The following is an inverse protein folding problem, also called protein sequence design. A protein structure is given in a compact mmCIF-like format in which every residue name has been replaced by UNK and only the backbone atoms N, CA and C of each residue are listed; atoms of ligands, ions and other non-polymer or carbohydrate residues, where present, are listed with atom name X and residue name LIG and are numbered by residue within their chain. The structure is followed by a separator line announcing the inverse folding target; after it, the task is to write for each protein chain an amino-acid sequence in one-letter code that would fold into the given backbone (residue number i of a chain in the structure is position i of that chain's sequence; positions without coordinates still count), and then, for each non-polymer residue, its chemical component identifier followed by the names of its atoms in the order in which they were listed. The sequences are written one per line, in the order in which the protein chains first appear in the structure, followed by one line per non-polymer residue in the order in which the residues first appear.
data_IF_945383748243
#
_entry.id   IF_945383748243
#
_cell.length_a   1.000
_cell.length_b   1.000
_cell.length_c   1.000
_cell.angle_alpha   90.00
_cell.angle_beta   90.00
_cell.angle_gamma   90.00
#
_symmetry.space_group_name_H-M   'P 1'
#
loop_
_entity.id
_entity.type
_entity.pdbx_description
1 polymer ?
#
# COMPACT_ATOMS: atom_id res chain seq x y z
N UNK A 1 5.45 77.87 -12.02
CA UNK A 1 4.63 77.33 -10.99
C UNK A 1 4.19 75.43 -11.13
N UNK A 2 4.71 75.26 -12.67
CA UNK A 2 4.19 73.63 -12.97
C UNK A 2 5.08 72.97 -12.36
N UNK A 3 6.34 73.39 -11.98
CA UNK A 3 7.34 72.21 -11.81
C UNK A 3 7.23 72.00 -9.93
N UNK A 4 6.86 72.48 -9.59
CA UNK A 4 6.59 72.68 -7.86
C UNK A 4 5.46 71.52 -7.54
N UNK A 5 4.60 71.83 -8.09
CA UNK A 5 3.54 70.69 -7.88
C UNK A 5 3.40 69.24 -7.88
N UNK A 6 4.43 69.01 -9.26
CA UNK A 6 5.06 67.79 -9.61
C UNK A 6 5.95 67.23 -8.65
N UNK A 7 6.66 67.89 -7.79
CA UNK A 7 7.89 67.75 -6.41
C UNK A 7 6.76 67.56 -5.51
N UNK A 8 6.25 68.47 -5.13
CA UNK A 8 5.08 68.10 -4.01
C UNK A 8 4.17 66.72 -4.15
N UNK A 9 3.60 66.28 -5.51
CA UNK A 9 2.89 64.95 -5.54
C UNK A 9 3.97 63.27 -5.36
N UNK A 10 4.98 63.91 -5.99
CA UNK A 10 6.22 62.96 -5.78
C UNK A 10 7.02 62.79 -4.15
N UNK A 11 6.61 63.77 -3.62
CA UNK A 11 7.58 63.39 -2.33
C UNK A 11 6.53 63.44 -1.68
N UNK A 12 5.14 63.28 -1.66
CA UNK A 12 3.94 63.42 -0.86
C UNK A 12 3.38 61.76 -0.69
N UNK A 13 3.72 61.12 -2.35
CA UNK A 13 3.16 59.69 -2.67
C UNK A 13 4.61 58.90 -2.48
N UNK A 14 5.31 59.75 -2.12
CA UNK A 14 6.68 59.01 -1.59
C UNK A 14 6.54 58.61 -0.34
N UNK A 15 6.59 59.61 0.45
CA UNK A 15 6.24 59.45 2.07
C UNK A 15 5.16 58.71 2.25
N UNK A 16 4.11 58.48 1.73
CA UNK A 16 2.61 57.66 1.84
C UNK A 16 3.40 56.73 1.63
N UNK A 17 3.76 56.23 0.57
CA UNK A 17 4.40 54.71 0.17
C UNK A 17 5.13 54.18 1.45
N UNK A 18 6.17 54.95 1.71
CA UNK A 18 7.37 54.74 2.66
C UNK A 18 6.82 54.07 4.08
N UNK A 19 5.51 55.22 4.74
CA UNK A 19 4.78 55.43 5.61
C UNK A 19 4.35 53.51 5.57
N UNK A 20 3.48 53.60 4.57
CA UNK A 20 2.60 52.43 4.34
C UNK A 20 3.24 50.86 4.11
N UNK A 21 4.38 51.26 3.45
CA UNK A 21 5.99 49.83 3.78
C UNK A 21 6.24 49.54 4.76
N UNK A 22 6.79 50.66 5.58
CA UNK A 22 6.87 50.96 6.97
C UNK A 22 6.53 50.01 8.20
N UNK A 23 5.08 50.60 8.23
CA UNK A 23 3.76 49.71 8.62
C UNK A 23 3.33 48.47 8.23
N UNK A 24 3.18 48.39 7.14
CA UNK A 24 3.23 46.78 6.39
C UNK A 24 4.36 45.58 7.39
N UNK A 25 5.30 45.86 7.52
CA UNK A 25 6.50 44.74 8.06
C UNK A 25 6.20 44.82 9.85
N UNK A 26 5.69 45.65 10.37
CA UNK A 26 5.15 45.91 11.77
C UNK A 26 3.65 45.09 11.71
N UNK A 27 2.44 45.25 10.88
CA UNK A 27 1.42 44.46 10.99
C UNK A 27 1.80 43.44 10.56
N UNK A 28 2.45 42.56 9.64
CA UNK A 28 2.90 41.82 8.91
C UNK A 28 3.94 40.56 10.16
N UNK A 29 4.88 41.52 10.50
CA UNK A 29 5.53 40.54 12.06
C UNK A 29 4.85 40.47 13.54
N UNK A 30 3.76 41.36 13.48
CA UNK A 30 2.73 41.25 14.94
C UNK A 30 1.84 40.17 14.25
N UNK A 31 1.20 39.93 13.17
CA UNK A 31 0.82 38.97 12.80
C UNK A 31 1.20 37.37 12.46
N UNK A 32 2.44 37.28 12.14
CA UNK A 32 3.62 36.25 12.27
C UNK A 32 3.48 35.60 14.07
N UNK A 33 4.23 36.61 14.72
CA UNK A 33 4.36 36.73 15.76
C UNK A 33 2.68 36.20 16.55
N UNK A 34 2.01 36.40 16.72
CA UNK A 34 0.61 36.49 17.00
C UNK A 34 0.00 34.74 16.20
N UNK A 35 0.45 34.24 15.10
CA UNK A 35 0.08 32.82 14.59
C UNK A 35 1.10 31.43 15.43
N UNK A 36 2.14 32.26 15.45
CA UNK A 36 3.53 31.32 15.73
C UNK A 36 3.21 30.96 17.13
N UNK A 37 2.39 32.20 18.17
CA UNK A 37 2.41 31.56 19.37
C UNK A 37 0.67 31.19 19.71
N UNK A 38 0.03 30.90 19.02
CA UNK A 38 -1.28 29.96 18.78
C UNK A 38 -0.74 28.40 17.88
N UNK A 39 -0.25 28.76 17.41
CA UNK A 39 0.18 27.48 16.86
C UNK A 39 1.07 26.51 18.28
N UNK A 40 2.01 26.99 18.53
CA UNK A 40 2.72 26.73 19.99
C UNK A 40 2.03 26.77 21.18
N UNK A 41 0.70 26.94 21.08
CA UNK A 41 0.04 27.00 22.13
C UNK A 41 -1.02 26.00 22.04
N UNK A 42 -1.22 25.50 20.32
CA UNK A 42 -2.47 24.53 20.17
C UNK A 42 -1.25 23.10 20.56
N UNK A 43 0.20 23.18 19.79
CA UNK A 43 0.52 21.80 19.91
C UNK A 43 1.25 21.52 21.55
N UNK A 44 1.14 22.63 22.37
CA UNK A 44 1.72 22.41 24.04
C UNK A 44 0.42 21.81 24.69
N UNK A 45 -0.46 22.80 24.56
CA UNK A 45 -1.67 22.17 25.13
C UNK A 45 -2.77 21.87 24.45
N UNK A 46 -2.86 21.44 22.65
CA UNK A 46 -3.88 20.59 22.59
C UNK A 46 -3.61 19.29 22.29
N UNK A 47 -3.40 18.76 23.52
CA UNK A 47 -3.57 16.87 23.99
C UNK A 47 -4.89 16.63 23.35
N UNK A 48 -5.40 17.18 22.30
CA UNK A 48 -6.87 16.18 21.78
C UNK A 48 -6.59 15.17 20.73
N UNK A 49 -6.82 13.97 21.06
CA UNK A 49 -5.96 12.54 20.83
C UNK A 49 -6.42 12.86 19.26
N UNK A 50 -5.68 12.53 18.89
CA UNK A 50 -5.50 11.72 17.25
C UNK A 50 -5.03 10.44 17.59
N UNK A 51 -6.19 10.08 18.23
CA UNK A 51 -6.83 8.55 18.13
C UNK A 51 -6.87 8.09 16.67
N UNK A 52 -6.02 7.85 15.78
CA UNK A 52 -6.49 6.43 14.70
C UNK A 52 -7.81 6.80 14.22
N UNK A 53 -7.41 7.59 12.91
CA UNK A 53 -8.30 6.61 11.62
C UNK A 53 -7.51 7.42 10.26
N UNK A 54 -6.79 6.30 9.92
CA UNK A 54 -6.57 6.11 8.23
C UNK A 54 -4.45 6.53 8.41
N UNK A 55 -4.44 4.89 7.52
CA UNK A 55 -3.19 4.88 7.00
C UNK A 55 -1.98 4.82 7.98
N UNK A 56 -1.85 3.59 8.36
CA UNK A 56 -0.39 3.26 8.66
C UNK A 56 0.75 3.57 8.16
N UNK A 57 1.59 4.01 8.24
CA UNK A 57 3.00 4.24 7.76
C UNK A 57 3.53 3.03 8.61
N UNK A 58 3.00 2.13 8.03
CA UNK A 58 4.12 0.94 7.90
C UNK A 58 5.61 1.70 7.33
N UNK A 59 6.21 2.19 8.07
CA UNK A 59 7.39 1.48 7.49
C UNK A 59 8.16 0.55 6.94
N UNK A 60 7.89 0.46 5.57
CA UNK A 60 8.41 -1.11 4.81
C UNK A 60 9.82 -0.62 5.02
N UNK A 61 10.69 -1.31 5.78
CA UNK A 61 12.04 -1.60 5.51
C UNK A 61 12.25 -2.17 3.81
N UNK A 62 12.99 -1.28 3.28
CA UNK A 62 13.48 -1.52 1.72
C UNK A 62 13.87 -3.20 1.66
N UNK A 63 13.49 -4.22 1.64
CA UNK A 63 13.78 -5.47 1.14
C UNK A 63 14.22 -5.49 -0.32
N UNK A 64 15.72 -5.16 -0.42
CA UNK A 64 15.92 -6.07 -1.64
C UNK A 64 15.12 -7.03 -2.09
N UNK A 65 14.98 -7.04 -3.38
CA UNK A 65 14.02 -7.95 -4.23
C UNK A 65 15.39 -9.33 -4.43
N UNK A 66 15.41 -9.93 -3.51
CA UNK A 66 16.13 -11.62 -3.47
C UNK A 66 15.01 -11.96 -4.86
N UNK A 67 15.35 -12.56 -5.90
CA UNK A 67 14.87 -13.28 -6.47
C UNK A 67 14.51 -14.80 -5.80
N UNK A 68 13.15 -14.95 -5.49
CA UNK A 68 11.74 -15.90 -5.51
C UNK A 68 12.45 -17.08 -5.14
N UNK A 69 13.18 -17.37 -4.26
CA UNK A 69 13.60 -18.97 -3.69
C UNK A 69 13.05 -19.51 -2.76
N UNK A 70 11.73 -18.77 -2.35
CA UNK A 70 11.64 -19.12 -0.75
C UNK A 70 10.01 -18.69 -0.77
N UNK A 71 9.60 -18.61 -2.19
CA UNK A 71 8.07 -18.71 -2.15
C UNK A 71 7.63 -20.09 -3.25
N UNK A 72 8.18 -20.66 -2.90
CA UNK A 72 7.80 -22.26 -3.87
C UNK A 72 7.26 -23.29 -2.71
N UNK A 73 6.95 -23.07 -1.34
CA UNK A 73 6.77 -23.44 -0.29
C UNK A 73 5.33 -23.49 -0.91
N UNK A 74 4.39 -23.44 -1.82
CA UNK A 74 3.06 -23.68 -2.46
C UNK A 74 2.92 -24.90 -2.97
N UNK A 75 2.80 -25.89 -2.10
CA UNK A 75 1.85 -27.40 -2.26
C UNK A 75 2.35 -28.05 -4.09
N UNK A 76 4.13 -28.53 -3.18
CA UNK A 76 4.54 -29.71 -3.41
C UNK A 76 4.24 -30.98 -2.56
N UNK A 77 2.63 -31.47 -2.43
CA UNK A 77 2.22 -32.16 -1.79
C UNK A 77 2.98 -33.32 -2.55
N UNK A 78 3.84 -34.30 -2.33
CA UNK A 78 4.75 -35.51 -3.00
C UNK A 78 3.71 -36.24 -2.48
N UNK A 79 2.75 -37.37 -3.37
CA UNK A 79 1.53 -38.42 -3.09
C UNK A 79 2.25 -39.10 -2.62
N UNK A 80 2.01 -40.43 -1.74
CA UNK A 80 2.70 -41.33 -1.56
C UNK A 80 2.21 -42.28 -3.00
N UNK A 81 2.82 -43.06 -3.76
CA UNK A 81 1.97 -44.08 -4.66
C UNK A 81 0.39 -45.28 -3.75
N UNK A 82 -0.65 -45.16 -3.87
CA UNK A 82 -0.94 -46.05 -3.43
C UNK A 82 -1.19 -47.61 -3.33
N UNK A 83 -0.49 -47.95 -4.79
CA UNK A 83 0.19 -49.32 -5.08
C UNK A 83 1.39 -49.92 -4.50
N UNK A 84 2.48 -48.61 -4.41
CA UNK A 84 3.96 -49.18 -4.33
C UNK A 84 4.68 -48.10 -3.00
N UNK A 85 3.81 -47.38 -2.43
CA UNK A 85 4.40 -46.09 -1.55
C UNK A 85 5.41 -45.16 -2.01
N UNK A 86 5.82 -45.44 -3.51
CA UNK A 86 6.72 -44.57 -4.04
C UNK A 86 6.35 -42.98 -3.72
N UNK A 87 7.42 -41.99 -3.93
CA UNK A 87 6.67 -40.49 -3.79
C UNK A 87 6.62 -40.14 -5.12
N UNK A 88 5.29 -39.47 -5.69
CA UNK A 88 4.46 -38.90 -6.96
C UNK A 88 4.73 -37.83 -6.75
N UNK A 89 5.71 -37.01 -7.63
CA UNK A 89 4.83 -35.04 -8.04
C UNK A 89 3.37 -35.29 -8.28
N UNK A 90 3.10 -34.11 -7.69
CA UNK A 90 1.48 -33.56 -7.68
C UNK A 90 1.80 -33.54 -9.50
N UNK A 91 0.25 -34.01 -10.07
CA UNK A 91 -0.25 -34.14 -11.52
C UNK A 91 0.44 -35.24 -12.03
N UNK A 92 1.19 -35.78 -11.66
CA UNK A 92 2.02 -37.28 -12.16
C UNK A 92 -0.19 -38.18 -12.96
N UNK A 93 0.42 -38.83 -14.08
CA UNK A 93 -0.91 -39.96 -14.67
C UNK A 93 -0.28 -41.24 -14.12
N UNK A 94 0.95 -41.71 -13.99
CA UNK A 94 1.26 -42.79 -14.00
C UNK A 94 2.91 -42.84 -12.91
N UNK A 95 2.76 -43.63 -11.91
CA UNK A 95 4.22 -43.90 -11.08
C UNK A 95 4.71 -44.07 -11.88
N UNK A 96 6.14 -43.58 -11.82
CA UNK A 96 7.62 -43.52 -11.74
C UNK A 96 8.23 -44.95 -11.72
N UNK A 97 7.76 -45.28 -10.70
CA UNK A 97 8.80 -46.71 -9.62
C UNK A 97 7.73 -47.68 -10.34
N UNK A 98 6.70 -47.92 -10.07
CA UNK A 98 5.87 -49.45 -10.34
C UNK A 98 4.71 -49.26 -11.84
N UNK A 99 4.54 -48.03 -12.29
CA UNK A 99 3.62 -47.85 -13.87
C UNK A 99 2.27 -47.98 -13.41
N UNK A 100 1.61 -47.88 -12.41
CA UNK A 100 0.08 -47.85 -11.68
C UNK A 100 -0.37 -46.52 -12.32
N UNK A 101 -1.36 -46.79 -12.62
CA UNK A 101 -2.28 -45.09 -13.17
C UNK A 101 -2.21 -44.53 -11.68
N UNK A 102 -2.04 -42.90 -11.68
CA UNK A 102 -2.35 -42.07 -10.77
C UNK A 102 -3.88 -41.27 -10.91
N UNK A 103 -4.54 -41.53 -12.03
CA UNK A 103 -5.47 -40.70 -12.40
C UNK A 103 -6.84 -41.85 -12.28
N UNK A 104 -7.54 -40.92 -11.65
CA UNK A 104 -9.22 -42.06 -11.33
C UNK A 104 -10.07 -41.50 -12.11
N UNK A 105 -11.22 -41.65 -12.47
CA UNK A 105 -12.28 -41.42 -13.66
C UNK A 105 -13.57 -41.00 -12.63
N UNK A 106 -14.13 -40.18 -12.56
CA UNK A 106 -16.03 -40.00 -11.98
C UNK A 106 -16.80 -40.97 -12.20
N UNK A 107 -16.85 -42.03 -11.46
CA UNK A 107 -17.64 -42.69 -12.02
C UNK A 107 -19.27 -42.31 -12.72
N UNK A 108 -19.36 -41.22 -12.40
CA UNK A 108 -20.86 -40.04 -12.81
C UNK A 108 -20.70 -39.86 -14.51
N UNK A 109 -19.30 -39.16 -14.79
CA UNK A 109 -19.80 -38.61 -16.07
C UNK A 109 -17.98 -38.55 -16.60
N UNK A 110 -17.48 -39.76 -16.30
CA UNK A 110 -16.24 -40.28 -16.96
C UNK A 110 -15.02 -39.06 -16.80
N UNK A 111 -15.15 -38.22 -16.41
CA UNK A 111 -14.05 -37.05 -16.02
C UNK A 111 -12.89 -37.22 -14.82
N UNK A 112 -11.53 -37.29 -16.10
CA UNK A 112 -10.32 -37.52 -15.31
C UNK A 112 -10.72 -36.95 -13.86
N UNK A 113 -9.63 -37.21 -12.65
CA UNK A 113 -9.55 -36.82 -11.62
C UNK A 113 -7.75 -36.95 -11.46
N UNK A 114 -7.23 -36.00 -11.37
CA UNK A 114 -5.97 -35.43 -11.22
C UNK A 114 -5.27 -35.21 -9.40
N UNK A 115 -6.46 -34.71 -8.50
CA UNK A 115 -6.24 -34.53 -7.71
C UNK A 115 -7.31 -34.91 -6.48
N UNK A 116 -6.67 -35.16 -4.89
CA UNK A 116 -7.22 -36.04 -4.07
C UNK A 116 -8.47 -34.61 -4.13
N UNK A 117 -9.49 -34.74 -4.04
CA UNK A 117 -10.83 -34.08 -3.84
C UNK A 117 -11.92 -34.84 -3.74
N UNK A 118 -12.70 -34.17 -2.45
CA UNK A 118 -14.22 -34.55 -2.06
C UNK A 118 -15.21 -34.68 -3.17
N UNK A 119 -15.26 -33.83 -4.43
CA UNK A 119 -16.06 -33.83 -5.15
C UNK A 119 -15.03 -34.09 -6.85
N UNK A 120 -15.99 -34.23 -7.85
CA UNK A 120 -15.47 -34.10 -9.07
C UNK A 120 -15.44 -32.37 -9.93
N UNK A 121 -14.49 -32.24 -9.81
CA UNK A 121 -14.27 -30.64 -10.83
C UNK A 121 -15.11 -30.74 -11.68
N UNK A 122 -15.57 -31.99 -13.07
CA UNK A 122 -16.14 -31.44 -14.15
C UNK A 122 -17.59 -31.75 -13.88
N UNK A 123 -18.34 -32.55 -12.99
CA UNK A 123 -19.73 -32.78 -12.93
C UNK A 123 -20.67 -32.07 -11.70
N UNK A 124 -19.42 -32.18 -10.61
CA UNK A 124 -19.44 -31.63 -9.24
C UNK A 124 -20.34 -32.98 -8.41
N UNK A 125 -19.87 -34.53 -9.24
CA UNK A 125 -20.79 -35.40 -7.84
C UNK A 125 -19.63 -35.60 -6.92
N UNK A 126 -20.17 -36.64 -6.25
CA UNK A 126 -19.26 -36.92 -4.72
C UNK A 126 -18.24 -37.69 -5.11
N UNK A 127 -17.10 -37.58 -4.91
CA UNK A 127 -15.88 -39.18 -4.91
C UNK A 127 -15.97 -39.41 -3.89
N UNK A 128 -16.60 -40.94 -3.56
CA UNK A 128 -15.93 -41.80 -2.32
C UNK A 128 -14.63 -42.24 -2.09
#
# INVERSE_FOLDING_TARGET
MKAIGGLLLVLGIGGLLLNLILWLPAQLNLIIMVLISVVCFVAIWGGGKLSQTKAAFVQEPAKKYEPMAQQAQWVQQKVACPKCGFQVAPGQRFCGACGSSLVSYCATCGGAITTPSKFCGNCGARLV
#
